data_IF_973096976238
#
_entry.id   IF_973096976238
#
_cell.length_a   1.000
_cell.length_b   1.000
_cell.length_c   1.000
_cell.angle_alpha   90.00
_cell.angle_beta   90.00
_cell.angle_gamma   90.00
#
_symmetry.space_group_name_H-M   'P 1'
#
loop_
_entity.id
_entity.type
_entity.pdbx_description
1 polymer ?
#
# COMPACT_ATOMS: atom_id res chain seq x y z
N UNK A 1 11.28 9.73 3.30
CA UNK A 1 12.59 10.32 2.12
C UNK A 1 12.75 11.32 2.12
N UNK A 2 13.94 11.83 2.11
CA UNK A 2 14.21 13.23 1.58
C UNK A 2 14.96 12.86 0.11
N UNK A 3 13.93 13.57 -0.54
CA UNK A 3 14.31 13.59 -2.06
C UNK A 3 15.48 14.45 -2.46
N UNK A 4 16.36 14.70 -3.79
CA UNK A 4 16.91 16.35 -4.01
C UNK A 4 16.85 17.27 -3.96
N UNK A 5 15.19 17.57 -4.12
CA UNK A 5 15.05 18.59 -4.07
C UNK A 5 14.05 19.37 -2.65
N UNK A 6 14.56 18.23 -1.40
CA UNK A 6 13.98 18.80 0.13
C UNK A 6 12.95 18.00 0.38
N UNK A 7 11.80 17.87 -0.90
CA UNK A 7 10.73 17.10 -0.33
C UNK A 7 10.56 15.88 0.42
N UNK A 8 9.94 15.85 1.88
CA UNK A 8 10.14 14.71 2.65
C UNK A 8 8.53 13.46 1.85
N UNK A 9 9.03 12.42 1.18
CA UNK A 9 7.91 11.75 0.51
C UNK A 9 7.82 10.42 1.68
N UNK A 10 7.03 10.26 2.40
CA UNK A 10 6.25 9.36 2.64
C UNK A 10 5.73 8.23 2.19
N UNK A 11 6.28 6.95 1.89
CA UNK A 11 5.83 5.82 1.47
C UNK A 11 5.16 5.08 2.63
N UNK A 12 3.71 4.33 2.49
CA UNK A 12 3.17 3.44 3.23
C UNK A 12 3.80 1.99 2.70
N UNK A 13 4.29 1.69 3.46
CA UNK A 13 5.07 0.03 2.74
C UNK A 13 4.25 -0.95 3.28
N UNK A 14 4.04 -1.84 2.12
CA UNK A 14 3.19 -2.98 2.24
C UNK A 14 3.03 -3.93 3.40
N UNK A 15 1.85 -3.79 3.89
CA UNK A 15 2.26 -5.02 5.24
C UNK A 15 2.53 -6.22 4.72
N UNK A 16 3.36 -7.28 5.36
CA UNK A 16 3.28 -8.64 5.07
C UNK A 16 2.44 -9.04 4.94
N UNK A 17 1.53 -9.50 5.38
CA UNK A 17 0.23 -9.86 4.71
C UNK A 17 -0.20 -9.72 3.01
N UNK A 18 -0.18 -8.25 3.19
CA UNK A 18 -0.89 -7.91 1.36
C UNK A 18 0.68 -8.79 0.73
N UNK A 19 1.74 -8.55 0.94
CA UNK A 19 2.96 -9.59 0.45
C UNK A 19 2.50 -10.79 -0.26
N UNK A 20 2.33 -11.82 0.78
CA UNK A 20 1.82 -12.91 0.61
C UNK A 20 0.36 -13.48 -0.16
N UNK A 21 -0.31 -12.70 0.57
CA UNK A 21 -1.48 -12.33 -0.60
C UNK A 21 -1.12 -12.56 -1.77
N UNK A 22 -0.87 -11.67 -2.45
CA UNK A 22 -0.13 -11.12 -3.78
C UNK A 22 1.13 -12.09 -4.52
N UNK A 23 1.77 -13.11 -3.24
CA UNK A 23 2.54 -14.05 -3.78
C UNK A 23 1.52 -15.41 -3.91
N UNK A 24 0.75 -15.25 -3.01
CA UNK A 24 -0.68 -16.40 -3.10
C UNK A 24 -1.40 -16.28 -4.94
N UNK A 25 -1.31 -15.20 -4.96
CA UNK A 25 -2.25 -14.85 -6.22
C UNK A 25 -1.56 -15.17 -7.65
N UNK A 26 0.23 -14.96 -7.74
CA UNK A 26 0.94 -14.93 -8.50
C UNK A 26 1.24 -16.40 -8.86
N UNK A 27 1.28 -17.35 -7.55
CA UNK A 27 1.10 -18.48 -7.83
C UNK A 27 -0.02 -19.58 -8.65
N UNK A 28 -1.30 -18.77 -7.79
CA UNK A 28 -2.39 -19.67 -8.45
C UNK A 28 -2.07 -19.52 -9.97
N UNK A 29 -1.64 -18.27 -10.86
CA UNK A 29 -1.63 -18.27 -12.40
C UNK A 29 -0.17 -19.22 -12.61
N UNK A 30 0.39 -19.01 -11.81
CA UNK A 30 1.48 -19.96 -11.98
C UNK A 30 1.39 -21.22 -11.95
N UNK A 31 0.57 -21.79 -11.02
CA UNK A 31 -0.17 -23.43 -11.04
C UNK A 31 -1.24 -23.33 -12.30
N UNK A 32 -1.99 -22.27 -13.05
CA UNK A 32 -2.58 -22.32 -14.14
C UNK A 32 -2.22 -22.62 -15.35
N UNK A 33 -1.11 -21.94 -15.61
CA UNK A 33 -0.58 -22.17 -16.59
C UNK A 33 0.45 -23.58 -16.49
N UNK A 34 1.12 -24.01 -15.37
CA UNK A 34 1.50 -25.48 -15.68
C UNK A 34 0.39 -26.66 -15.75
N UNK A 35 -0.98 -26.26 -15.48
CA UNK A 35 -1.57 -27.15 -15.92
C UNK A 35 -2.19 -26.77 -17.09
N UNK A 36 -2.40 -25.97 -18.03
CA UNK A 36 -2.12 -25.87 -19.36
C UNK A 36 -1.65 -26.36 -20.08
N UNK A 37 0.10 -26.27 -19.93
CA UNK A 37 1.10 -26.32 -20.29
C UNK A 37 1.12 -27.98 -20.50
N UNK A 38 1.23 -28.86 -19.17
CA UNK A 38 0.70 -30.38 -18.76
C UNK A 38 -0.10 -30.77 -19.88
N UNK A 39 -1.44 -30.02 -19.71
CA UNK A 39 -2.60 -30.73 -20.87
C UNK A 39 -1.82 -30.59 -22.06
N UNK A 40 -1.63 -29.02 -22.78
CA UNK A 40 -0.99 -28.53 -24.09
C UNK A 40 0.17 -30.10 -24.35
N UNK A 41 1.15 -29.85 -23.94
CA UNK A 41 2.27 -30.74 -24.21
C UNK A 41 1.54 -32.39 -24.02
N UNK A 42 1.11 -32.78 -23.14
CA UNK A 42 1.25 -34.67 -22.39
C UNK A 42 0.61 -34.56 -23.05
N UNK A 43 -1.07 -34.48 -22.75
CA UNK A 43 -2.14 -34.78 -23.73
C UNK A 43 -2.61 -34.70 -25.08
N UNK A 44 -2.42 -33.30 -25.70
CA UNK A 44 -2.75 -32.87 -27.16
C UNK A 44 -1.82 -33.46 -27.96
N UNK A 45 -0.55 -33.06 -27.42
CA UNK A 45 0.99 -33.36 -28.46
C UNK A 45 1.84 -34.62 -28.06
N UNK A 46 1.05 -35.71 -27.06
CA UNK A 46 1.53 -36.55 -26.82
C UNK A 46 3.39 -36.63 -26.69
N UNK A 47 3.26 -35.82 -25.97
CA UNK A 47 5.12 -35.32 -25.71
C UNK A 47 5.83 -36.47 -24.71
N UNK A 48 5.20 -37.29 -23.95
CA UNK A 48 5.87 -37.86 -23.56
C UNK A 48 6.34 -39.68 -24.27
N UNK A 49 5.57 -39.64 -25.07
CA UNK A 49 5.68 -40.81 -26.19
C UNK A 49 7.22 -40.25 -27.03
N UNK A 50 7.63 -38.68 -27.35
CA UNK A 50 8.80 -38.72 -28.10
C UNK A 50 9.75 -38.47 -26.25
N UNK A 51 9.53 -37.93 -25.59
CA UNK A 51 10.41 -37.92 -24.56
C UNK A 51 11.21 -39.17 -23.74
N UNK A 52 10.11 -40.58 -23.65
CA UNK A 52 10.98 -42.12 -23.92
C UNK A 52 11.80 -42.05 -24.76
N UNK A 53 12.22 -41.53 -25.68
CA UNK A 53 13.48 -42.05 -26.71
C UNK A 53 14.34 -41.40 -26.29
N UNK A 54 14.27 -40.37 -25.95
CA UNK A 54 15.81 -39.18 -25.55
C UNK A 54 16.22 -39.46 -23.96
N UNK A 55 17.64 -39.29 -23.98
CA UNK A 55 18.59 -39.55 -23.29
C UNK A 55 18.07 -38.11 -22.09
N UNK A 56 18.42 -38.70 -20.73
CA UNK A 56 18.32 -37.96 -19.28
C UNK A 56 18.38 -36.31 -19.63
N UNK A 57 19.25 -35.79 -20.57
CA UNK A 57 19.92 -34.26 -20.49
C UNK A 57 18.68 -34.03 -21.31
N UNK A 58 18.31 -34.45 -22.15
CA UNK A 58 17.49 -34.09 -23.23
C UNK A 58 16.13 -33.53 -22.42
N UNK A 59 15.51 -34.56 -22.05
CA UNK A 59 14.70 -34.64 -21.18
C UNK A 59 14.59 -33.31 -20.17
N UNK A 60 15.43 -33.35 -19.89
CA UNK A 60 15.57 -32.11 -18.57
C UNK A 60 15.62 -30.78 -19.28
N UNK A 61 16.31 -30.81 -20.39
CA UNK A 61 16.78 -29.83 -20.92
C UNK A 61 14.70 -29.03 -21.41
N UNK A 62 13.95 -30.11 -22.33
CA UNK A 62 12.94 -29.93 -23.00
C UNK A 62 11.71 -29.82 -21.40
N UNK A 63 11.75 -30.01 -20.09
CA UNK A 63 11.39 -29.59 -19.06
C UNK A 63 11.83 -28.28 -18.79
N UNK A 64 12.64 -27.96 -18.53
CA UNK A 64 13.59 -26.65 -18.17
C UNK A 64 12.76 -25.45 -19.32
N UNK A 65 12.94 -26.10 -20.69
CA UNK A 65 12.23 -25.50 -21.44
C UNK A 65 10.51 -24.63 -21.39
N UNK A 66 10.28 -25.95 -20.75
CA UNK A 66 8.51 -25.12 -20.79
C UNK A 66 8.45 -24.90 -19.41
N UNK A 67 9.14 -25.35 -18.50
CA UNK A 67 9.12 -24.28 -16.87
C UNK A 67 9.48 -23.27 -17.39
N UNK A 68 10.41 -22.91 -17.92
CA UNK A 68 11.22 -21.29 -18.00
C UNK A 68 10.15 -20.16 -18.15
N UNK A 69 9.27 -19.92 -18.37
CA UNK A 69 8.53 -18.97 -18.10
C UNK A 69 8.09 -19.00 -16.65
N UNK A 70 7.61 -19.97 -16.10
CA UNK A 70 7.24 -19.71 -14.35
C UNK A 70 8.49 -19.02 -14.06
N UNK A 71 9.71 -19.22 -14.18
CA UNK A 71 11.06 -18.65 -13.85
C UNK A 71 11.21 -17.63 -13.65
N UNK A 72 10.90 -17.19 -15.05
CA UNK A 72 11.04 -15.57 -15.41
C UNK A 72 9.79 -15.01 -14.91
N UNK A 73 8.76 -15.26 -14.62
CA UNK A 73 7.68 -14.79 -14.53
C UNK A 73 7.77 -13.72 -14.25
N UNK A 74 8.61 -13.64 -13.07
CA UNK A 74 8.59 -12.61 -11.42
C UNK A 74 9.47 -11.16 -12.59
N UNK A 75 10.43 -11.93 -13.10
CA UNK A 75 11.86 -10.83 -13.48
C UNK A 75 10.95 -10.04 -15.02
N UNK A 76 10.25 -10.70 -15.11
CA UNK A 76 9.43 -10.46 -16.54
C UNK A 76 8.66 -9.14 -16.08
N UNK A 77 7.40 -9.76 -15.36
CA UNK A 77 6.42 -8.69 -15.35
C UNK A 77 7.15 -8.17 -14.33
N UNK A 78 7.58 -7.71 -13.14
CA UNK A 78 8.65 -6.85 -12.67
C UNK A 78 9.01 -5.61 -13.53
N UNK A 79 9.72 -6.15 -14.77
CA UNK A 79 10.36 -5.29 -15.69
C UNK A 79 9.36 -4.57 -16.47
N UNK A 80 8.29 -5.35 -16.78
CA UNK A 80 7.31 -4.65 -18.32
C UNK A 80 6.28 -4.02 -17.51
N UNK A 81 5.92 -4.22 -16.08
CA UNK A 81 5.12 -3.65 -15.53
C UNK A 81 5.79 -2.63 -14.03
N UNK A 82 6.53 -2.04 -14.71
CA UNK A 82 7.60 -1.22 -13.81
C UNK A 82 7.07 -1.79 -12.12
N UNK A 83 7.98 -2.63 -11.84
CA UNK A 83 8.26 -3.39 -10.60
C UNK A 83 6.73 -3.79 -9.93
N UNK A 84 5.69 -4.44 -10.33
CA UNK A 84 4.57 -4.70 -10.34
C UNK A 84 4.23 -6.30 -11.08
N UNK A 85 3.77 -7.34 -10.41
CA UNK A 85 3.17 -8.47 -11.06
C UNK A 85 2.23 -8.55 -11.35
N UNK A 86 1.09 -9.56 -11.53
CA UNK A 86 -0.35 -9.83 -11.74
C UNK A 86 -1.23 -9.13 -10.12
N UNK A 87 -0.09 -10.38 -9.74
CA UNK A 87 -0.68 -10.58 -8.28
C UNK A 87 -0.44 -9.01 -7.06
N UNK A 88 0.58 -8.41 -7.70
CA UNK A 88 1.07 -7.28 -6.69
C UNK A 88 -0.43 -6.28 -7.45
N UNK A 89 -0.51 -6.14 -8.73
CA UNK A 89 -1.15 -5.41 -9.47
C UNK A 89 -2.66 -4.86 -8.55
N UNK A 90 -2.94 -6.86 -8.35
CA UNK A 90 -4.48 -6.54 -8.25
C UNK A 90 -4.26 -6.29 -6.38
N UNK A 91 -3.74 -6.95 -5.63
CA UNK A 91 -3.13 -6.16 -4.30
C UNK A 91 -2.60 -4.49 -3.80
N UNK A 92 -2.86 -3.96 -5.10
CA UNK A 92 -2.04 -2.23 -5.68
C UNK A 92 -1.14 -1.88 -4.70
N UNK A 93 -0.15 -3.26 -4.75
CA UNK A 93 1.65 -2.48 -4.35
C UNK A 93 2.41 -2.37 -5.36
N UNK A 94 3.33 -2.35 -5.36
CA UNK A 94 4.93 -1.41 -6.16
C UNK A 94 5.82 -1.96 -5.29
N UNK A 95 7.07 -2.30 -6.17
CA UNK A 95 8.38 -1.82 -5.88
C UNK A 95 8.91 -0.72 -6.04
N UNK A 96 9.94 0.03 -5.51
CA UNK A 96 9.92 1.13 -5.56
C UNK A 96 11.52 1.40 -5.11
N UNK A 97 12.26 2.42 -5.24
CA UNK A 97 13.60 2.16 -4.84
C UNK A 97 13.51 3.16 -3.23
N UNK A 98 14.69 2.96 -2.50
CA UNK A 98 13.90 3.54 -1.21
C UNK A 98 14.40 4.93 -1.36
N UNK A 99 15.21 5.70 -2.15
CA UNK A 99 15.14 6.82 -2.59
C UNK A 99 14.51 7.30 -3.70
N UNK A 100 13.03 6.95 -3.43
CA UNK A 100 11.65 7.42 -4.22
C UNK A 100 11.99 6.97 -5.79
N UNK A 101 13.05 6.55 -6.07
CA UNK A 101 13.03 6.82 -7.71
C UNK A 101 12.19 5.43 -8.20
N UNK A 102 12.09 5.36 -9.30
CA UNK A 102 11.81 3.98 -10.13
C UNK A 102 12.91 2.94 -10.26
N UNK A 103 12.76 1.80 -9.75
CA UNK A 103 13.62 0.91 -9.90
C UNK A 103 13.93 0.31 -10.85
N UNK A 104 14.71 -0.12 -11.25
CA UNK A 104 15.30 -0.02 -13.02
C UNK A 104 15.27 -1.45 -13.10
N UNK A 105 15.77 -2.23 -14.85
CA UNK A 105 15.78 -3.89 -14.23
C UNK A 105 16.91 -4.05 -13.65
N UNK A 106 18.18 -3.87 -13.58
CA UNK A 106 19.25 -4.36 -13.16
C UNK A 106 18.68 -4.63 -10.90
N UNK A 107 17.54 -3.59 -10.43
CA UNK A 107 17.42 -4.18 -9.07
C UNK A 107 16.61 -5.67 -9.02
N UNK A 108 15.88 -5.42 -10.50
CA UNK A 108 14.51 -6.71 -10.49
C UNK A 108 15.52 -7.80 -10.66
N UNK A 109 16.25 -7.86 -11.32
CA UNK A 109 17.37 -8.95 -11.74
C UNK A 109 18.23 -9.12 -10.41
N UNK A 110 18.62 -8.55 -9.76
CA UNK A 110 19.07 -8.74 -8.37
C UNK A 110 17.99 -9.04 -7.20
N UNK A 111 16.85 -8.42 -7.45
CA UNK A 111 15.62 -9.32 -6.78
C UNK A 111 14.99 -10.54 -6.71
N UNK A 112 14.97 -11.29 -8.46
CA UNK A 112 14.80 -12.53 -9.32
C UNK A 112 15.92 -12.91 -8.10
N UNK A 113 17.42 -12.95 -8.63
CA UNK A 113 18.24 -14.09 -8.17
C UNK A 113 18.31 -14.50 -6.90
N UNK A 114 18.47 -13.74 -5.96
CA UNK A 114 17.97 -13.50 -4.10
C UNK A 114 16.79 -14.12 -4.32
N UNK A 115 15.56 -14.30 -4.78
CA UNK A 115 14.36 -14.88 -4.81
C UNK A 115 14.67 -16.45 -4.48
N UNK A 116 16.06 -17.09 -5.97
CA UNK A 116 16.14 -18.45 -5.80
C UNK A 116 16.72 -18.39 -4.63
N UNK A 117 17.66 -17.91 -3.99
CA UNK A 117 18.97 -18.47 -2.63
C UNK A 117 17.28 -18.14 -1.90
N UNK A 118 16.30 -17.42 -1.50
CA UNK A 118 15.29 -17.75 -0.43
C UNK A 118 14.62 -18.82 -0.82
N UNK A 119 14.26 -19.23 -2.00
CA UNK A 119 13.60 -20.83 -2.13
C UNK A 119 14.29 -21.72 -2.04
N UNK A 120 15.29 -21.74 -2.67
CA UNK A 120 16.43 -23.08 -2.31
C UNK A 120 16.93 -23.37 -0.93
N UNK A 121 17.17 -22.62 -0.29
CA UNK A 121 17.72 -22.39 1.15
C UNK A 121 16.67 -22.70 2.26
N UNK A 122 15.61 -22.58 2.06
CA UNK A 122 14.41 -23.09 2.95
C UNK A 122 13.50 -22.63 2.66
N UNK A 123 12.70 -22.58 1.55
CA UNK A 123 11.55 -22.98 1.11
C UNK A 123 10.74 -21.16 1.52
N UNK A 124 11.54 -20.48 1.57
CA UNK A 124 11.39 -19.36 1.86
C UNK A 124 11.34 -18.52 3.16
N UNK A 125 11.78 -19.22 4.17
CA UNK A 125 11.55 -18.97 5.11
C UNK A 125 12.70 -17.73 5.95
N UNK A 126 13.63 -18.29 5.04
CA UNK A 126 14.63 -16.25 5.53
C UNK A 126 14.45 -15.58 4.27
N UNK A 127 13.64 -15.55 3.76
CA UNK A 127 12.53 -14.14 3.11
C UNK A 127 12.09 -13.43 4.40
N UNK A 128 10.98 -14.48 4.98
CA UNK A 128 10.00 -14.34 6.06
C UNK A 128 10.98 -13.38 7.17
N UNK A 129 12.33 -14.59 7.49
CA UNK A 129 13.00 -13.77 8.78
C UNK A 129 13.18 -12.39 8.53
N UNK A 130 13.88 -12.49 7.55
CA UNK A 130 14.41 -10.71 6.98
C UNK A 130 13.40 -9.82 6.97
N UNK A 131 12.04 -10.22 6.45
CA UNK A 131 11.18 -9.30 6.51
C UNK A 131 10.66 -8.39 7.42
N UNK A 132 10.56 -9.59 9.04
CA UNK A 132 10.00 -8.98 9.92
C UNK A 132 11.04 -8.44 10.64
N UNK A 133 12.28 -8.67 10.37
CA UNK A 133 13.55 -8.26 11.23
C UNK A 133 13.62 -6.49 10.78
N UNK A 134 13.70 -6.68 9.72
CA UNK A 134 13.79 -5.07 8.42
C UNK A 134 12.51 -4.04 8.94
N UNK A 135 13.66 -2.87 8.99
CA UNK A 135 12.50 -1.99 9.47
C UNK A 135 11.50 -1.10 7.88
N UNK A 136 12.43 -1.84 7.12
CA UNK A 136 11.27 -1.84 5.66
C UNK A 136 10.24 -2.74 5.27
N UNK A 137 10.66 -3.86 6.17
CA UNK A 137 10.02 -5.08 5.88
C UNK A 137 10.46 -5.53 4.37
N UNK A 138 11.93 -5.77 4.11
CA UNK A 138 12.51 -5.75 3.04
C UNK A 138 12.80 -7.07 3.16
N UNK A 139 13.09 -8.08 1.87
CA UNK A 139 13.48 -9.76 2.25
C UNK A 139 14.98 -9.64 1.73
N UNK A 140 16.16 -10.01 1.30
CA UNK A 140 17.24 -10.09 1.14
C UNK A 140 17.73 -9.12 -0.32
N UNK A 141 16.61 -9.83 -1.13
CA UNK A 141 16.63 -8.97 -2.91
C UNK A 141 16.24 -7.67 -2.78
N UNK A 142 15.28 -7.26 -1.79
CA UNK A 142 15.16 -5.81 -1.09
C UNK A 142 16.22 -4.84 -0.95
N UNK A 143 16.72 -5.52 0.28
CA UNK A 143 17.89 -5.12 0.86
C UNK A 143 18.86 -4.43 -0.08
N UNK A 144 19.26 -5.60 -0.29
CA UNK A 144 20.52 -5.67 -1.73
C UNK A 144 20.68 -4.57 -2.90
N UNK A 145 19.24 -4.64 -3.59
CA UNK A 145 18.81 -3.97 -4.63
C UNK A 145 18.11 -2.12 -4.00
N UNK A 146 18.56 -2.30 -2.56
CA UNK A 146 17.78 -0.68 -2.57
C UNK A 146 16.68 -0.56 -2.69
N UNK A 147 15.70 -1.28 -2.60
CA UNK A 147 14.32 -1.52 -3.14
C UNK A 147 13.36 -1.77 -2.08
N UNK A 148 11.87 -0.94 -1.87
CA UNK A 148 10.76 -1.36 -1.25
C UNK A 148 10.39 -1.75 -1.51
N UNK A 149 8.56 -2.72 -0.91
CA UNK A 149 7.26 -2.69 -1.50
C UNK A 149 6.54 -1.53 -1.13
N UNK A 150 5.49 -0.84 -1.58
CA UNK A 150 5.04 0.38 -1.46
C UNK A 150 3.33 -0.39 -1.47
N UNK A 151 2.65 0.38 -0.86
CA UNK A 151 1.06 0.30 -0.86
C UNK A 151 0.78 1.79 -1.95
N UNK A 152 0.25 1.09 -3.14
CA UNK A 152 -0.47 2.09 -4.00
C UNK A 152 -1.31 3.27 -3.23
N UNK A 153 -2.41 2.33 -2.41
CA UNK A 153 -3.42 2.82 -1.83
C UNK A 153 -3.30 3.67 -1.24
N UNK A 154 -3.81 4.86 -1.19
CA UNK A 154 -3.41 6.20 0.23
C UNK A 154 -4.71 6.51 0.41
N UNK A 155 -4.25 5.73 2.10
CA UNK A 155 -5.20 6.14 2.74
C UNK A 155 -5.99 7.23 3.34
N UNK A 156 -5.73 7.92 2.47
CA UNK A 156 -6.36 9.31 2.36
C UNK A 156 -7.16 9.37 1.07
N UNK A 157 -8.48 9.00 1.74
CA UNK A 157 -9.52 9.40 0.85
C UNK A 157 -10.13 10.49 1.16
N UNK A 158 -10.70 10.81 0.02
CA UNK A 158 -11.32 12.34 -0.16
C UNK A 158 -12.52 12.79 1.18
N UNK A 159 -12.51 11.87 1.95
CA UNK A 159 -13.62 12.19 3.29
C UNK A 159 -12.56 12.64 4.51
N UNK A 160 -11.19 12.78 4.35
CA UNK A 160 -9.94 13.30 5.07
C UNK A 160 -9.67 14.80 4.08
N UNK A 161 -10.47 14.58 3.50
CA UNK A 161 -10.51 16.46 2.74
C UNK A 161 -11.22 17.12 3.58
N UNK A 162 -10.95 18.39 3.61
CA UNK A 162 -11.81 19.59 4.67
C UNK A 162 -13.23 19.49 4.61
N UNK A 163 -13.14 19.32 2.87
CA UNK A 163 -14.68 19.48 2.06
C UNK A 163 -15.46 18.36 2.51
N UNK A 164 -16.48 18.32 3.67
CA UNK A 164 -17.66 17.90 4.15
C UNK A 164 -18.95 18.76 3.18
N UNK A 165 -19.55 17.82 2.37
CA UNK A 165 -20.61 18.23 1.66
C UNK A 165 -21.46 19.29 2.64
N UNK A 166 -21.27 20.33 2.41
CA UNK A 166 -22.42 21.15 3.06
C UNK A 166 -23.65 20.90 2.56
N UNK A 167 -24.31 21.08 3.03
CA UNK A 167 -25.70 21.45 2.52
C UNK A 167 -25.84 23.34 2.05
N UNK A 168 -26.63 23.51 1.03
CA UNK A 168 -26.74 24.21 0.20
C UNK A 168 -27.37 25.63 1.05
N UNK A 169 -28.52 25.08 1.74
CA UNK A 169 -29.08 25.82 3.13
C UNK A 169 -28.02 25.95 4.95
N UNK A 170 -26.88 25.88 4.70
CA UNK A 170 -25.93 25.45 6.07
C UNK A 170 -25.32 27.12 6.19
N UNK A 171 -25.93 27.03 7.68
CA UNK A 171 -25.92 28.64 8.10
C UNK A 171 -24.79 28.61 9.69
N UNK A 172 -23.33 29.19 9.25
CA UNK A 172 -22.49 28.87 10.44
C UNK A 172 -22.99 29.89 11.73
N UNK A 173 -22.23 28.97 12.67
CA UNK A 173 -22.60 29.12 14.00
C UNK A 173 -21.11 30.01 14.59
N UNK A 174 -20.45 29.54 14.16
CA UNK A 174 -19.15 30.07 14.81
C UNK A 174 -18.24 30.65 13.90
N UNK A 175 -17.93 31.94 13.71
CA UNK A 175 -17.53 33.25 12.64
C UNK A 175 -16.03 32.70 13.05
N UNK A 176 -15.95 33.04 14.30
CA UNK A 176 -14.31 32.79 14.93
C UNK A 176 -13.52 31.14 14.21
N UNK A 177 -14.05 31.14 13.78
CA UNK A 177 -13.36 29.33 13.14
C UNK A 177 -12.00 30.21 12.16
N UNK A 178 -12.29 30.99 11.22
CA UNK A 178 -11.52 31.43 10.57
C UNK A 178 -9.99 31.52 11.23
N UNK A 179 -9.79 31.96 12.32
CA UNK A 179 -8.74 32.12 12.87
C UNK A 179 -7.87 30.56 13.32
N UNK A 180 -8.78 29.19 12.69
CA UNK A 180 -7.94 28.31 13.15
C UNK A 180 -6.69 28.06 11.61
N UNK A 181 -5.60 27.38 11.31
CA UNK A 181 -5.06 27.38 10.18
C UNK A 181 -5.79 25.78 9.58
N UNK A 182 -5.34 26.04 8.20
CA UNK A 182 -5.60 24.31 8.03
C UNK A 182 -5.29 23.23 8.38
N UNK A 183 -3.37 23.58 9.08
CA UNK A 183 -3.10 22.54 9.81
C UNK A 183 -3.65 22.00 10.95
N UNK A 184 -4.33 23.03 11.82
CA UNK A 184 -5.19 23.26 12.97
C UNK A 184 -6.68 22.14 12.64
N UNK A 185 -7.48 22.46 11.47
CA UNK A 185 -8.73 21.65 11.56
C UNK A 185 -7.84 20.25 10.91
N UNK A 186 -7.27 20.23 10.38
CA UNK A 186 -6.60 18.93 10.23
C UNK A 186 -6.35 17.97 11.11
N UNK A 187 -5.65 18.31 12.10
CA UNK A 187 -5.33 17.96 13.20
C UNK A 187 -6.63 17.69 14.48
N UNK A 188 -7.67 18.89 14.44
CA UNK A 188 -8.68 18.83 15.13
C UNK A 188 -9.62 16.99 14.30
N UNK A 189 -9.49 17.27 13.06
CA UNK A 189 -10.52 15.99 12.04
C UNK A 189 -10.04 15.20 12.35
N UNK A 190 -9.26 14.73 12.45
CA UNK A 190 -7.83 13.32 12.55
C UNK A 190 -8.27 12.95 13.88
N UNK A 191 -8.39 13.65 15.17
CA UNK A 191 -8.77 13.49 16.50
C UNK A 191 -9.59 13.37 16.60
N UNK A 192 -10.45 13.99 15.92
CA UNK A 192 -12.21 13.89 16.17
C UNK A 192 -12.74 12.53 15.48
N UNK A 193 -12.07 12.31 14.12
CA UNK A 193 -12.84 10.79 13.85
C UNK A 193 -11.98 9.53 14.72
N UNK A 194 -10.78 9.40 15.07
CA UNK A 194 -10.20 8.70 15.64
C UNK A 194 -10.73 8.58 16.88
N UNK A 195 -11.33 9.77 18.00
CA UNK A 195 -12.53 9.61 19.07
C UNK A 195 -13.83 9.22 18.70
N UNK A 196 -14.22 9.17 17.59
CA UNK A 196 -15.26 8.99 16.94
C UNK A 196 -15.08 7.26 17.02
N UNK A 197 -14.59 6.54 16.19
CA UNK A 197 -14.00 5.22 16.20
C UNK A 197 -14.05 4.45 17.04
N UNK A 198 -13.11 4.74 18.08
CA UNK A 198 -13.01 4.84 19.68
C UNK A 198 -13.65 4.42 20.76
N UNK A 199 -14.78 5.67 20.56
CA UNK A 199 -16.44 6.06 21.43
C UNK A 199 -15.27 6.74 22.51
N UNK A 200 -14.19 7.48 22.40
CA UNK A 200 -13.46 7.91 23.85
C UNK A 200 -13.85 9.42 23.61
N UNK A 201 -14.47 9.30 24.83
CA UNK A 201 -15.06 10.52 25.31
C UNK A 201 -13.87 12.08 26.25
N UNK A 202 -12.80 11.10 26.59
CA UNK A 202 -12.01 11.93 27.26
C UNK A 202 -11.09 12.67 26.17
N UNK A 203 -10.84 11.84 24.92
CA UNK A 203 -10.20 12.77 23.70
C UNK A 203 -11.08 13.72 23.13
N UNK A 204 -12.56 13.26 23.09
CA UNK A 204 -13.61 14.39 22.61
C UNK A 204 -13.39 15.63 23.36
N UNK A 205 -13.32 15.09 25.27
CA UNK A 205 -13.42 16.69 25.91
C UNK A 205 -12.48 17.17 25.79
N UNK A 206 -11.13 16.58 25.99
CA UNK A 206 -9.91 17.42 25.82
C UNK A 206 -9.57 18.47 24.28
N UNK A 207 -10.28 17.76 23.15
CA UNK A 207 -10.41 18.59 22.09
C UNK A 207 -11.04 19.77 21.96
N UNK A 208 -12.31 19.79 22.77
CA UNK A 208 -13.22 20.80 22.67
C UNK A 208 -12.89 21.79 23.63
N UNK A 209 -12.31 21.50 24.88
CA UNK A 209 -11.30 22.54 25.59
C UNK A 209 -10.61 23.02 24.93
N UNK A 210 -9.81 22.72 24.14
CA UNK A 210 -8.37 23.55 23.19
C UNK A 210 -8.88 24.24 22.27
N UNK A 211 -10.10 23.33 21.48
CA UNK A 211 -10.77 24.44 20.29
C UNK A 211 -11.36 25.83 21.38
N UNK A 212 -12.28 25.78 22.29
CA UNK A 212 -12.87 26.96 22.62
C UNK A 212 -11.91 27.78 23.21
N UNK A 213 -10.39 27.32 23.64
CA UNK A 213 -9.63 28.23 24.44
C UNK A 213 -8.72 28.94 23.30
N UNK A 214 -8.57 28.07 22.15
CA UNK A 214 -7.79 28.93 20.99
C UNK A 214 -8.65 30.04 20.03
N UNK A 215 -9.87 29.74 20.44
CA UNK A 215 -11.58 30.60 19.75
C UNK A 215 -11.76 31.50 20.69
N UNK A 216 -11.22 31.57 21.67
CA UNK A 216 -11.92 32.56 23.06
C UNK A 216 -13.42 31.84 22.96
N UNK A 217 -13.78 31.09 23.22
CA UNK A 217 -15.47 31.02 22.79
C UNK A 217 -15.80 30.41 24.28
N UNK A 218 -17.01 31.80 24.62
CA UNK A 218 -17.53 31.21 25.82
C UNK A 218 -18.77 30.68 25.60
N UNK A 219 -19.17 29.44 25.62
CA UNK A 219 -20.54 29.02 25.33
C UNK A 219 -21.44 28.31 26.96
N UNK A 220 -22.33 28.90 26.87
CA UNK A 220 -23.26 28.81 27.55
C UNK A 220 -23.11 26.93 28.32
N UNK A 221 -23.36 27.03 29.54
CA UNK A 221 -23.63 25.52 29.92
C UNK A 221 -24.90 24.78 29.00
N UNK A 222 -24.38 23.37 28.18
CA UNK A 222 -25.09 22.62 27.66
C UNK A 222 -25.96 23.24 26.49
N UNK A 223 -25.27 24.32 26.04
CA UNK A 223 -26.00 24.21 24.21
C UNK A 223 -25.11 23.26 23.42
N UNK A 224 -24.17 22.67 23.52
CA UNK A 224 -23.44 21.30 22.54
C UNK A 224 -22.57 20.58 23.30
N UNK A 225 -23.17 19.62 22.91
CA UNK A 225 -22.37 18.02 23.39
C UNK A 225 -20.68 18.25 22.59
N UNK A 226 -19.90 17.98 23.12
CA UNK A 226 -18.45 17.98 22.71
C UNK A 226 -18.19 17.44 21.45
N UNK A 227 -18.97 16.09 21.45
CA UNK A 227 -19.39 15.92 19.86
C UNK A 227 -19.53 16.62 18.83
N UNK A 228 -20.91 16.99 19.03
CA UNK A 228 -21.35 18.15 17.87
C UNK A 228 -20.98 19.51 18.15
N UNK A 229 -20.45 20.04 19.12
CA UNK A 229 -19.87 21.09 18.89
C UNK A 229 -18.30 21.24 17.81
N UNK A 230 -17.59 19.91 18.01
CA UNK A 230 -16.28 19.71 17.03
C UNK A 230 -17.11 19.32 15.93
N UNK A 231 -18.04 18.60 15.66
CA UNK A 231 -18.91 18.91 14.26
C UNK A 231 -18.70 19.81 13.55
N UNK A 232 -19.96 20.80 14.35
CA UNK A 232 -20.24 22.32 13.76
C UNK A 232 -18.92 22.88 13.63
N UNK A 233 -17.94 22.89 14.32
CA UNK A 233 -16.59 24.11 14.07
C UNK A 233 -15.75 23.91 12.88
N UNK A 234 -15.83 21.85 12.25
CA UNK A 234 -15.11 21.70 11.39
C UNK A 234 -16.51 21.92 9.63
N UNK A 235 -17.36 22.07 10.35
CA UNK A 235 -18.03 22.45 9.16
C UNK A 235 -18.61 24.12 8.88
N UNK A 236 -18.68 24.48 9.81
CA UNK A 236 -18.41 26.28 10.07
C UNK A 236 -17.09 26.66 9.26
N UNK A 237 -15.90 25.99 9.35
CA UNK A 237 -14.63 26.22 8.95
C UNK A 237 -14.82 25.90 7.18
N UNK A 238 -15.43 24.83 6.82
CA UNK A 238 -15.43 24.61 5.62
C UNK A 238 -16.72 25.45 4.82
N UNK A 239 -17.38 25.81 5.48
CA UNK A 239 -18.26 26.96 5.20
C UNK A 239 -17.56 28.62 4.45
N UNK A 240 -16.52 28.71 5.52
CA UNK A 240 -15.79 29.71 4.85
C UNK A 240 -14.55 29.92 4.33
N UNK A 241 -13.90 28.93 4.32
CA UNK A 241 -13.14 28.29 3.53
C UNK A 241 -13.23 28.02 1.91
N UNK A 242 -14.03 27.11 1.85
CA UNK A 242 -15.18 26.22 0.73
C UNK A 242 -15.86 27.84 -0.33
N UNK A 243 -16.05 28.80 -0.19
CA UNK A 243 -16.34 29.95 -0.55
C UNK A 243 -15.43 30.88 -1.21
N UNK A 244 -13.79 30.13 -0.97
CA UNK A 244 -12.83 31.11 -1.71
C UNK A 244 -12.47 30.59 -2.71
N UNK A 245 -13.12 29.74 -3.48
CA UNK A 245 -13.29 29.12 -5.26
C UNK A 245 -14.20 29.22 -6.07
#
# INVERSE_FOLDING_TARGET
>A
INTSQNVNINFNIASIGVRILAFGIDMLIKAAYLLVAYLLFFRVFHLGLYLDQLDTWSVMAVIILITMPIHLYTLVCESLMEGQTFGKKITKIKVVKIDGFQAGFGDYLIRWFFRLIDVFSNSGVVGLITMIISKNNQRLGGIASGTAVILLKNPVTISHTILENLSADYIPVFPQVIALTDNDVRIIKENYQKALVTNDKEILSKLSTKIKGILKLELLPNQFTDRQFIGVIIKDYNFYTGKEV
#
